data_IF_726983761264
#
_entry.id   IF_726983761264
#
_cell.length_a   1.000
_cell.length_b   1.000
_cell.length_c   1.000
_cell.angle_alpha   90.00
_cell.angle_beta   90.00
_cell.angle_gamma   90.00
#
_symmetry.space_group_name_H-M   'P 1'
#
loop_
_entity.id
_entity.type
_entity.pdbx_description
1 polymer ?
#
# COMPACT_ATOMS: atom_id res chain seq x y z
N UNK A 1 16.62 -20.46 7.34
CA UNK A 1 15.82 -19.06 6.72
C UNK A 1 16.71 -18.17 6.36
N UNK A 2 17.68 -18.17 7.49
CA UNK A 2 18.49 -16.86 7.33
C UNK A 2 19.87 -17.23 6.32
N UNK A 3 20.59 -17.98 6.24
CA UNK A 3 21.08 -18.54 4.82
C UNK A 3 21.05 -18.43 3.24
N UNK A 4 19.53 -18.93 2.95
CA UNK A 4 18.98 -18.26 1.89
C UNK A 4 19.07 -17.11 1.42
N UNK A 5 18.71 -16.17 2.49
CA UNK A 5 19.27 -14.55 2.43
C UNK A 5 20.07 -14.18 2.21
N UNK A 6 21.22 -14.81 2.68
CA UNK A 6 22.73 -14.47 2.66
C UNK A 6 23.47 -14.54 1.30
N UNK A 7 22.72 -15.67 0.61
CA UNK A 7 23.22 -15.48 -1.07
C UNK A 7 22.75 -14.65 -2.09
N UNK A 8 21.49 -13.71 -1.59
CA UNK A 8 20.73 -13.01 -2.64
C UNK A 8 21.60 -11.63 -2.63
N UNK A 9 21.75 -10.81 -3.80
CA UNK A 9 22.47 -9.72 -3.86
C UNK A 9 21.85 -9.00 -2.94
N UNK A 10 21.99 -7.54 -2.84
CA UNK A 10 21.40 -6.52 -1.51
C UNK A 10 20.22 -6.34 -2.11
N UNK A 11 19.53 -5.87 -3.31
CA UNK A 11 18.05 -5.77 -3.73
C UNK A 11 17.40 -7.18 -3.72
N UNK A 12 17.71 -8.07 -3.73
CA UNK A 12 17.14 -9.17 -3.66
C UNK A 12 16.86 -9.86 -2.21
N UNK A 13 17.44 -9.23 -1.41
CA UNK A 13 17.69 -9.66 0.09
C UNK A 13 16.40 -8.59 0.37
N UNK A 14 16.40 -7.13 0.27
CA UNK A 14 15.34 -6.03 0.33
C UNK A 14 14.18 -6.61 -0.22
N UNK A 15 13.79 -6.42 -1.36
CA UNK A 15 12.26 -7.58 -2.26
C UNK A 15 12.24 -8.28 -1.54
N UNK A 16 13.17 -9.10 -0.83
CA UNK A 16 12.43 -10.45 0.07
C UNK A 16 12.02 -9.92 1.55
N UNK A 17 12.81 -8.83 2.30
CA UNK A 17 12.50 -8.21 3.20
C UNK A 17 10.86 -7.69 3.02
N UNK A 18 10.63 -7.14 2.18
CA UNK A 18 9.82 -5.98 1.51
C UNK A 18 8.67 -6.82 1.50
N UNK A 19 9.06 -7.77 0.81
CA UNK A 19 7.16 -8.81 0.50
C UNK A 19 7.14 -9.71 1.75
N UNK A 20 8.07 -9.79 2.91
CA UNK A 20 7.75 -10.52 4.26
C UNK A 20 6.55 -9.42 5.09
N UNK A 21 7.41 -7.90 4.62
CA UNK A 21 7.10 -6.86 5.28
C UNK A 21 5.30 -6.46 4.91
N UNK A 22 5.35 -6.77 4.45
CA UNK A 22 4.02 -6.76 3.33
C UNK A 22 2.79 -7.60 3.85
N UNK A 23 3.48 -8.88 3.36
CA UNK A 23 2.32 -9.94 4.32
C UNK A 23 1.93 -10.16 5.43
N UNK A 24 2.88 -9.46 6.41
CA UNK A 24 2.79 -9.14 8.10
C UNK A 24 1.41 -7.79 8.19
N UNK A 25 1.88 -6.89 7.54
CA UNK A 25 1.31 -5.71 7.59
C UNK A 25 -0.55 -6.33 7.33
N UNK A 26 -0.67 -6.66 6.38
CA UNK A 26 -2.12 -7.06 5.37
C UNK A 26 -2.90 -8.57 6.45
N UNK A 27 -1.61 -9.11 7.09
CA UNK A 27 -2.24 -10.14 7.99
C UNK A 27 -3.01 -9.58 9.36
N UNK A 28 -2.24 -8.30 9.97
CA UNK A 28 -2.68 -7.81 10.79
C UNK A 28 -4.03 -7.37 10.66
N UNK A 29 -4.71 -6.79 9.27
CA UNK A 29 -5.71 -6.15 9.12
C UNK A 29 -6.73 -7.32 8.64
N UNK A 30 -6.43 -8.48 8.23
CA UNK A 30 -7.56 -9.66 8.12
C UNK A 30 -7.08 -10.66 8.01
N UNK A 31 -7.51 -11.58 9.32
CA UNK A 31 -7.51 -13.08 9.15
C UNK A 31 -7.76 -14.17 8.45
N UNK A 32 -9.18 -13.38 7.52
CA UNK A 32 -9.98 -13.71 6.38
C UNK A 32 -9.34 -13.74 5.14
N UNK A 33 -8.80 -12.33 4.85
CA UNK A 33 -8.37 -12.83 3.89
C UNK A 33 -6.64 -13.64 3.95
N UNK A 34 -6.21 -13.27 5.00
CA UNK A 34 -5.19 -14.27 5.43
C UNK A 34 -5.84 -16.07 5.58
N UNK A 35 -6.97 -16.12 5.64
CA UNK A 35 -7.76 -17.26 5.01
C UNK A 35 -7.81 -17.33 3.62
N UNK A 36 -8.49 -16.74 2.84
CA UNK A 36 -8.64 -17.22 1.56
C UNK A 36 -7.40 -17.22 0.66
N UNK A 37 -6.54 -16.26 0.92
CA UNK A 37 -5.02 -16.54 0.21
C UNK A 37 -4.22 -17.73 0.20
N UNK A 38 -4.75 -18.83 1.37
CA UNK A 38 -3.76 -19.98 1.38
C UNK A 38 -4.12 -21.01 0.68
N UNK A 39 -5.13 -21.00 -0.06
CA UNK A 39 -5.36 -21.93 -1.43
C UNK A 39 -4.61 -21.23 -2.82
N UNK A 40 -4.70 -20.12 -2.75
CA UNK A 40 -3.28 -20.09 -3.88
C UNK A 40 -1.54 -20.25 -4.05
N UNK A 41 -1.21 -20.34 -4.65
CA UNK A 41 0.00 -20.58 -5.55
C UNK A 41 0.67 -19.73 -4.18
N UNK A 42 2.39 -20.31 -3.87
CA UNK A 42 2.96 -19.35 -3.14
C UNK A 42 3.52 -18.08 -3.92
N UNK A 43 3.74 -18.25 -5.63
CA UNK A 43 4.10 -17.26 -6.12
C UNK A 43 2.67 -15.93 -6.23
N UNK A 44 1.35 -16.41 -6.35
CA UNK A 44 -0.04 -15.64 -6.41
C UNK A 44 -0.27 -14.92 -5.76
N UNK A 45 0.05 -15.71 -3.91
CA UNK A 45 -0.45 -15.05 -3.23
C UNK A 45 0.70 -13.89 -2.23
N UNK A 46 1.97 -14.48 -2.70
CA UNK A 46 2.78 -13.39 -2.78
C UNK A 46 2.53 -11.99 -3.63
N UNK A 47 2.02 -11.78 -4.59
CA UNK A 47 1.49 -10.68 -5.69
C UNK A 47 0.45 -10.21 -4.72
N UNK A 48 -0.76 -11.27 -4.49
CA UNK A 48 -1.64 -10.50 -3.95
C UNK A 48 -1.88 -9.43 -2.87
N UNK A 49 -0.88 -10.32 -1.73
CA UNK A 49 -0.55 -9.45 -0.44
C UNK A 49 0.39 -8.42 -0.81
N UNK A 50 1.13 -7.98 -1.58
CA UNK A 50 1.85 -6.74 -2.15
C UNK A 50 0.75 -5.77 -2.40
N UNK A 51 -0.10 -6.05 -3.38
CA UNK A 51 -1.18 -5.02 -4.12
C UNK A 51 -2.37 -5.01 -2.82
N UNK A 52 -2.62 -5.92 -2.12
CA UNK A 52 -3.65 -5.29 -1.16
C UNK A 52 -2.74 -4.97 0.46
N UNK A 53 -1.51 -4.59 0.73
CA UNK A 53 -0.51 -4.27 1.80
C UNK A 53 -0.68 -2.40 1.13
N UNK A 54 -0.68 -2.10 0.04
CA UNK A 54 -0.45 -0.68 -0.55
C UNK A 54 -1.79 -0.04 -0.48
N UNK A 55 -2.83 -1.08 -0.80
CA UNK A 55 -4.38 -0.46 -0.73
C UNK A 55 -4.25 -0.07 0.65
N UNK A 56 -3.76 -0.80 1.84
CA UNK A 56 -4.24 -0.82 3.19
C UNK A 56 -3.49 0.31 3.76
N UNK A 57 -2.37 0.42 3.17
CA UNK A 57 -1.36 1.96 3.36
C UNK A 57 -2.21 3.22 2.81
N UNK A 58 -2.92 3.14 1.94
CA UNK A 58 -3.12 4.08 1.21
C UNK A 58 -5.05 4.33 2.23
N UNK A 59 -5.97 3.31 2.61
CA UNK A 59 -6.75 3.64 3.33
C UNK A 59 -6.62 4.29 4.50
N UNK A 60 -5.35 3.79 5.40
CA UNK A 60 -5.09 4.21 6.49
C UNK A 60 -4.73 6.14 6.43
N UNK A 61 -4.30 6.24 4.99
CA UNK A 61 -3.93 7.87 4.87
C UNK A 61 -5.15 8.57 4.74
N UNK A 62 -6.53 7.78 4.55
CA UNK A 62 -7.91 8.70 3.94
C UNK A 62 -8.68 8.44 5.49
N UNK A 63 -8.70 7.60 6.17
CA UNK A 63 -9.35 7.56 6.87
C UNK A 63 -8.84 6.90 8.49
N UNK A 64 -8.63 6.26 8.76
CA UNK A 64 -7.90 5.58 9.69
C UNK A 64 -7.20 6.62 10.29
N UNK A 65 -5.49 5.41 10.53
CA UNK A 65 -4.51 5.99 11.42
C UNK A 65 -4.49 7.33 11.39
N UNK A 66 -4.25 7.93 10.41
CA UNK A 66 -3.80 9.80 9.72
C UNK A 66 -4.53 10.40 11.14
N UNK A 67 -6.50 9.75 11.14
CA UNK A 67 -7.30 10.63 11.65
C UNK A 67 -6.88 10.85 13.29
N UNK A 68 -6.66 9.44 13.72
CA UNK A 68 -6.12 9.12 15.22
C UNK A 68 -4.82 9.59 15.67
N UNK A 69 -4.09 9.74 14.62
CA UNK A 69 -2.87 10.76 14.92
C UNK A 69 -2.54 12.33 14.81
N UNK A 70 -3.70 12.61 14.70
CA UNK A 70 -4.36 14.28 13.96
C UNK A 70 -3.92 14.82 13.25
N UNK A 71 -3.60 14.23 12.60
CA UNK A 71 -3.04 14.38 11.39
C UNK A 71 -4.22 15.30 10.54
N UNK A 72 -3.91 16.49 10.42
CA UNK A 72 -4.73 17.20 9.20
C UNK A 72 -5.13 17.13 8.10
N UNK A 73 -6.19 17.25 7.09
CA UNK A 73 -6.81 16.91 6.27
C UNK A 73 -5.39 17.27 4.95
N UNK A 74 -4.87 18.23 4.86
CA UNK A 74 -4.10 18.59 3.40
C UNK A 74 -2.65 18.13 4.19
N UNK A 75 -2.14 17.53 5.22
CA UNK A 75 -1.44 16.22 5.85
C UNK A 75 -1.86 15.26 4.91
N UNK A 76 -2.71 14.97 5.19
CA UNK A 76 -3.34 13.38 4.92
C UNK A 76 -3.61 13.43 3.05
N UNK A 77 -3.49 14.73 2.54
CA UNK A 77 -3.44 14.62 0.76
C UNK A 77 -2.28 14.52 0.24
N UNK A 78 -1.07 15.32 1.15
CA UNK A 78 0.40 15.78 0.86
C UNK A 78 0.15 14.49 0.93
N UNK A 79 0.45 13.37 2.30
CA UNK A 79 1.04 12.16 2.39
C UNK A 79 0.18 11.08 1.15
N UNK A 80 -0.90 11.26 0.24
CA UNK A 80 -1.12 9.99 -0.48
C UNK A 80 -0.71 10.57 -1.75
N UNK A 81 -0.72 11.82 -2.17
CA UNK A 81 0.20 12.47 -3.19
C UNK A 81 1.93 11.66 -3.51
N UNK A 82 2.40 12.18 -1.73
CA UNK A 82 3.79 11.45 -1.94
C UNK A 82 3.91 9.99 -2.54
N UNK A 83 3.00 9.28 -2.24
CA UNK A 83 2.82 7.95 -1.68
C UNK A 83 2.27 7.21 -2.98
N UNK A 84 1.39 8.20 -4.02
CA UNK A 84 1.65 8.23 -5.38
C UNK A 84 2.76 8.24 -5.99
N UNK A 85 3.43 9.42 -5.98
CA UNK A 85 4.62 9.84 -6.55
C UNK A 85 5.52 8.67 -6.37
N UNK A 86 5.84 8.22 -5.21
CA UNK A 86 6.49 6.81 -4.52
C UNK A 86 6.56 5.92 -5.85
N UNK A 87 5.10 5.34 -5.23
CA UNK A 87 4.61 3.93 -6.45
C UNK A 87 5.35 4.36 -7.80
N UNK A 88 4.96 5.46 -8.48
CA UNK A 88 5.07 5.51 -9.77
C UNK A 88 6.45 5.35 -9.91
N UNK A 89 7.44 6.02 -9.12
CA UNK A 89 8.49 5.87 -9.25
C UNK A 89 9.32 4.88 -8.98
N UNK A 90 8.73 3.65 -8.32
CA UNK A 90 9.12 2.49 -7.62
C UNK A 90 9.08 1.60 -8.85
N UNK A 91 7.45 1.49 -9.41
CA UNK A 91 7.47 0.82 -10.84
C UNK A 91 8.10 1.18 -12.28
N UNK A 92 8.42 2.24 -12.02
CA UNK A 92 9.72 2.28 -12.98
C UNK A 92 11.02 2.30 -12.99
N UNK A 93 11.37 2.36 -11.82
CA UNK A 93 12.81 2.71 -11.10
C UNK A 93 13.55 0.95 -10.88
N UNK A 94 12.59 0.18 -9.96
CA UNK A 94 12.04 -1.61 -9.09
C UNK A 94 12.59 -1.17 -8.15
N UNK A 95 13.03 0.35 -7.09
CA UNK A 95 13.02 0.78 -6.02
C UNK A 95 12.52 1.73 -5.51
N UNK A 96 12.21 1.77 -4.29
CA UNK A 96 11.37 2.26 -3.44
C UNK A 96 12.31 1.92 -1.86
N UNK A 97 12.47 2.92 -0.94
CA UNK A 97 12.92 3.13 0.50
C UNK A 97 12.34 2.43 1.13
N UNK A 98 10.49 2.84 1.13
CA UNK A 98 9.21 2.40 1.64
C UNK A 98 9.00 1.03 1.28
N UNK A 99 9.05 -0.04 2.07
CA UNK A 99 8.78 -1.21 1.86
C UNK A 99 7.47 -2.00 1.21
N UNK A 100 6.43 -1.27 1.74
CA UNK A 100 5.63 -1.68 1.05
C UNK A 100 5.42 -1.19 -0.47
N UNK A 101 5.87 -0.39 -0.44
CA UNK A 101 6.32 0.60 -2.28
C UNK A 101 7.22 -0.60 -2.61
N UNK A 102 7.57 -0.98 -2.42
CA UNK A 102 8.86 -1.78 -3.14
C UNK A 102 8.72 -3.15 -3.60
N UNK A 103 7.72 -3.52 -2.66
CA UNK A 103 6.58 -5.04 -2.54
C UNK A 103 5.83 -4.88 -3.68
N UNK A 104 5.20 -4.06 -3.26
CA UNK A 104 4.25 -3.39 -4.73
C UNK A 104 4.87 -3.54 -6.07
N UNK A 105 5.52 -2.18 -6.43
CA UNK A 105 6.40 -2.29 -7.27
C UNK A 105 7.03 -3.79 -8.06
N UNK A 106 7.62 -4.57 -7.44
CA UNK A 106 7.95 -5.61 -7.55
C UNK A 106 7.00 -6.91 -8.10
N UNK A 107 5.43 -6.54 -7.83
CA UNK A 107 4.31 -7.35 -8.24
C UNK A 107 4.15 -6.33 -9.41
N UNK A 108 3.68 -5.47 -9.40
CA UNK A 108 3.83 -4.31 -10.65
C UNK A 108 4.21 -4.42 -11.84
N UNK A 109 5.25 -4.47 -11.50
CA UNK A 109 6.59 -4.79 -13.04
C UNK A 109 6.64 -6.03 -13.15
N UNK A 110 6.46 -7.65 -12.65
CA UNK A 110 5.99 -9.36 -12.74
C UNK A 110 4.99 -9.26 -13.43
N UNK A 111 3.47 -8.01 -13.28
CA UNK A 111 2.45 -8.55 -13.56
C UNK A 111 1.63 -7.55 -14.63
N UNK A 112 2.29 -6.62 -15.02
CA UNK A 112 2.01 -5.79 -16.04
C UNK A 112 1.17 -4.58 -15.31
N UNK A 113 1.08 -4.39 -14.35
CA UNK A 113 0.05 -3.42 -13.85
C UNK A 113 1.05 -1.93 -14.56
N UNK A 114 0.78 -0.83 -14.41
CA UNK A 114 0.51 0.49 -14.94
C UNK A 114 -0.04 1.64 -14.62
N UNK A 115 0.60 2.62 -14.63
CA UNK A 115 -0.30 3.95 -14.07
C UNK A 115 -1.74 3.69 -14.99
N UNK A 116 -2.43 3.34 -15.65
CA UNK A 116 -3.76 3.12 -16.14
C UNK A 116 -4.73 2.34 -15.20
N UNK A 117 -3.90 1.60 -14.27
CA UNK A 117 -4.31 0.75 -12.71
C UNK A 117 -4.15 1.80 -11.40
N UNK A 118 -2.72 2.47 -11.32
CA UNK A 118 -2.56 2.79 -10.49
C UNK A 118 -3.39 4.20 -10.07
N UNK A 119 -3.37 5.28 -11.38
CA UNK A 119 -3.45 6.55 -11.34
C UNK A 119 -5.23 6.90 -10.72
N UNK A 120 -6.46 5.67 -11.52
CA UNK A 120 -7.54 5.73 -11.37
C UNK A 120 -8.09 5.66 -9.64
N UNK A 121 -7.29 4.77 -9.32
CA UNK A 121 -7.27 4.02 -7.88
C UNK A 121 -6.49 5.19 -6.61
N UNK A 122 -5.62 6.03 -6.62
CA UNK A 122 -5.03 7.40 -6.35
C UNK A 122 -6.16 8.39 -6.39
N UNK A 123 -6.74 8.58 -7.34
CA UNK A 123 -7.66 9.42 -8.01
C UNK A 123 -9.00 8.84 -6.81
N UNK A 124 -9.45 7.48 -6.65
CA UNK A 124 -10.88 7.21 -5.87
C UNK A 124 -10.20 7.72 -3.92
N UNK A 125 -8.56 7.26 -3.99
CA UNK A 125 -8.48 7.38 -2.35
C UNK A 125 -8.97 9.15 -2.29
N UNK A 126 -8.49 9.84 -3.10
CA UNK A 126 -8.39 12.07 -3.12
C UNK A 126 -10.39 11.77 -3.37
N UNK A 127 -10.89 11.34 -3.95
CA UNK A 127 -12.26 11.49 -3.73
C UNK A 127 -12.68 11.23 -2.55
N UNK A 128 -12.55 10.07 -1.78
CA UNK A 128 -12.83 9.09 -0.58
C UNK A 128 -12.66 10.41 0.69
N UNK A 129 -11.44 10.80 0.96
CA UNK A 129 -10.62 11.83 1.39
C UNK A 129 -11.89 13.21 1.34
N UNK A 130 -12.29 13.82 0.26
CA UNK A 130 -12.91 14.78 0.16
C UNK A 130 -14.29 14.74 0.41
N UNK A 131 -14.94 13.18 0.34
CA UNK A 131 -15.95 13.21 0.64
C UNK A 131 -16.11 13.47 2.34
N UNK A 132 -15.33 12.57 3.39
CA UNK A 132 -14.99 12.73 4.32
C UNK A 132 -15.28 14.34 5.40
N UNK A 133 -14.68 15.11 4.36
CA UNK A 133 -14.44 16.67 4.74
C UNK A 133 -16.25 17.03 4.34
N UNK A 134 -16.62 16.78 3.48
CA UNK A 134 -17.92 17.06 3.55
C UNK A 134 -19.03 16.53 4.48
N UNK A 135 -18.67 15.19 4.92
CA UNK A 135 -19.63 14.87 6.03
C UNK A 135 -19.26 14.96 7.44
N UNK A 136 -17.93 15.66 7.93
CA UNK A 136 -17.77 16.51 9.30
C UNK A 136 -18.08 17.79 8.89
N UNK A 137 -18.08 18.83 7.90
CA UNK A 137 -18.71 19.95 7.68
C UNK A 137 -20.14 20.02 8.50
N UNK A 138 -20.75 19.16 7.56
CA UNK A 138 -22.72 18.93 7.88
C UNK A 138 -22.69 18.81 9.05
N UNK A 139 -21.83 17.60 9.74
CA UNK A 139 -22.05 17.29 11.47
C UNK A 139 -21.74 18.45 12.13
N UNK A 140 -21.33 19.60 11.86
CA UNK A 140 -20.54 20.38 12.59
C UNK A 140 -21.48 22.04 12.64
N UNK A 141 -22.21 21.64 11.50
CA UNK A 141 -22.94 22.92 11.56
C UNK A 141 -24.87 22.75 12.29
N UNK A 142 -25.16 21.50 12.61
CA UNK A 142 -26.24 21.00 13.71
C UNK A 142 -26.18 20.89 14.95
N UNK A 143 -24.85 21.56 15.46
CA UNK A 143 -25.13 21.84 16.72
C UNK A 143 -24.97 23.45 17.27
#
# INVERSE_FOLDING_TARGET
MRRALDELTPLGRYTAASERSAARVIGAYSTSFGAATRLLAPNRRRHIRNIYALVRIADELVDGVCTEAGIGREAQHEALDRLEDETELAMRTGYSSNPIVHAFATTARGSGIDTTLTGPFFASMRADLRSADRLASTRRTVR
#
